data_IF_349568457316
#
_entry.id   IF_349568457316
#
_cell.length_a   1.000
_cell.length_b   1.000
_cell.length_c   1.000
_cell.angle_alpha   90.00
_cell.angle_beta   90.00
_cell.angle_gamma   90.00
#
_symmetry.space_group_name_H-M   'P 1'
#
loop_
_entity.id
_entity.type
_entity.pdbx_description
1 polymer ?
#
# COMPACT_ATOMS: atom_id res chain seq x y z
N UNK A 1 13.44 0.66 15.02
CA UNK A 1 12.13 0.30 15.13
C UNK A 1 11.94 1.10 17.06
N UNK A 2 10.69 0.97 17.25
CA UNK A 2 10.73 1.34 18.50
C UNK A 2 9.68 0.32 18.94
N UNK A 3 9.68 0.27 20.59
CA UNK A 3 9.29 -0.45 21.13
C UNK A 3 7.95 0.21 22.67
N UNK A 4 6.86 0.13 22.45
CA UNK A 4 5.79 1.43 22.94
C UNK A 4 4.79 -0.29 23.65
N UNK A 5 4.50 -0.21 24.89
CA UNK A 5 3.58 -0.85 25.46
C UNK A 5 3.51 -2.38 24.88
N UNK A 6 4.55 -2.47 24.68
CA UNK A 6 4.92 -4.43 23.87
C UNK A 6 4.54 -4.44 22.68
N UNK A 7 4.51 -3.81 21.79
CA UNK A 7 4.24 -3.59 20.65
C UNK A 7 5.62 -2.78 19.84
N UNK A 8 6.07 -3.34 18.93
CA UNK A 8 7.10 -3.07 17.92
C UNK A 8 6.55 -1.91 16.46
N UNK A 9 7.10 -0.97 16.59
CA UNK A 9 6.75 -0.06 15.26
C UNK A 9 7.92 0.42 14.25
N UNK A 10 7.80 -0.50 13.17
CA UNK A 10 9.05 0.64 11.97
C UNK A 10 8.27 1.82 11.80
N UNK A 11 9.27 2.48 11.95
CA UNK A 11 9.30 4.27 11.29
C UNK A 11 10.35 4.16 10.44
N UNK A 12 9.45 5.08 9.58
CA UNK A 12 10.21 4.88 8.40
C UNK A 12 9.94 7.07 8.18
N UNK A 13 11.46 7.57 8.10
CA UNK A 13 12.01 8.91 8.06
C UNK A 13 11.96 9.51 6.65
N UNK A 14 10.96 10.47 6.48
CA UNK A 14 10.32 10.72 5.29
C UNK A 14 11.11 11.97 5.24
N UNK A 15 12.38 12.82 4.47
CA UNK A 15 12.81 13.94 4.47
C UNK A 15 11.94 14.69 3.77
N UNK A 16 10.72 14.69 3.17
CA UNK A 16 10.03 15.45 2.24
C UNK A 16 8.73 16.17 3.52
N UNK A 17 7.79 17.05 2.91
CA UNK A 17 6.39 17.41 3.52
C UNK A 17 4.96 16.19 3.21
N UNK A 18 4.29 16.00 3.81
CA UNK A 18 3.30 15.32 2.98
C UNK A 18 2.09 16.14 2.15
N UNK A 19 2.71 15.59 0.90
CA UNK A 19 1.50 16.27 -0.23
C UNK A 19 0.60 15.52 -0.50
N UNK A 20 0.44 13.96 0.27
CA UNK A 20 -0.60 13.37 0.27
C UNK A 20 -0.57 12.63 1.51
N UNK A 21 -1.08 13.20 2.66
CA UNK A 21 -0.95 12.86 4.02
C UNK A 21 -1.78 11.19 4.79
N UNK A 22 -2.34 11.32 3.42
CA UNK A 22 -2.95 9.32 4.01
C UNK A 22 -2.05 8.30 3.80
N UNK A 23 -2.49 7.38 4.54
CA UNK A 23 -1.68 6.31 5.22
C UNK A 23 -2.77 5.80 5.52
N UNK A 24 -3.16 4.39 5.31
CA UNK A 24 -4.38 3.42 4.90
C UNK A 24 -5.32 2.43 4.19
N UNK A 25 -6.07 2.12 4.35
CA UNK A 25 -6.75 1.19 3.49
C UNK A 25 -8.12 1.69 3.99
N UNK A 26 -8.64 2.08 2.30
CA UNK A 26 -9.98 2.27 1.84
C UNK A 26 -10.82 0.87 2.13
N UNK A 27 -11.99 0.56 3.32
CA UNK A 27 -13.13 -0.17 2.85
C UNK A 27 -14.10 -0.16 1.89
N UNK A 28 -13.66 -0.65 0.67
CA UNK A 28 -14.41 -0.56 -0.55
C UNK A 28 -14.28 -2.62 -1.10
N UNK A 29 -15.46 -3.13 -1.77
CA UNK A 29 -15.25 -4.07 -2.59
C UNK A 29 -13.66 -4.38 -2.97
N UNK A 30 -13.00 -5.48 -2.18
CA UNK A 30 -12.09 -6.18 -2.57
C UNK A 30 -11.87 -6.25 -4.18
N UNK A 31 -10.65 -5.85 -5.19
CA UNK A 31 -11.10 -4.93 -6.64
C UNK A 31 -10.71 -6.72 -6.88
N UNK A 32 -9.89 -7.89 -6.11
CA UNK A 32 -9.30 -8.64 -6.53
C UNK A 32 -10.40 -9.92 -5.90
N UNK A 33 -11.57 -9.79 -4.71
CA UNK A 33 -12.79 -10.43 -4.47
C UNK A 33 -13.48 -11.19 -5.59
N UNK A 34 -13.71 -12.59 -5.63
CA UNK A 34 -14.26 -13.58 -5.64
C UNK A 34 -13.12 -14.20 -6.95
N UNK A 35 -11.61 -14.15 -7.36
CA UNK A 35 -10.73 -14.51 -7.09
C UNK A 35 -11.02 -15.64 -8.57
N UNK A 36 -11.73 -15.31 -9.47
CA UNK A 36 -11.83 -16.12 -10.23
C UNK A 36 -10.79 -16.04 -11.81
N UNK A 37 -10.22 -14.78 -11.70
CA UNK A 37 -9.04 -14.82 -13.26
C UNK A 37 -7.83 -14.19 -11.91
N UNK A 38 -6.52 -14.39 -12.77
CA UNK A 38 -5.55 -13.71 -12.03
C UNK A 38 -5.39 -12.80 -12.71
N UNK A 39 -4.38 -11.53 -11.87
CA UNK A 39 -4.53 -10.38 -12.37
C UNK A 39 -3.47 -10.35 -14.00
N UNK A 40 -2.48 -10.98 -14.52
CA UNK A 40 -2.04 -11.58 -15.24
C UNK A 40 -2.36 -11.82 -16.48
N UNK A 41 -3.85 -12.51 -16.20
CA UNK A 41 -4.99 -12.92 -17.34
C UNK A 41 -5.70 -12.62 -17.76
N UNK A 42 -6.14 -11.00 -17.14
CA UNK A 42 -6.52 -9.82 -17.90
C UNK A 42 -6.51 -9.24 -18.88
N UNK A 43 -7.39 -9.17 -19.46
CA UNK A 43 -7.64 -8.17 -20.73
C UNK A 43 -7.13 -7.20 -20.30
N UNK A 44 -6.71 -5.79 -21.02
CA UNK A 44 -5.79 -5.02 -21.18
C UNK A 44 -6.80 -3.64 -20.59
N UNK A 45 -8.28 -3.56 -20.94
CA UNK A 45 -9.66 -2.88 -19.94
C UNK A 45 -9.50 -3.12 -18.44
N UNK A 46 -10.33 -4.59 -18.15
CA UNK A 46 -10.25 -5.03 -17.02
C UNK A 46 -8.91 -5.08 -16.26
N UNK A 47 -7.75 -5.40 -16.72
CA UNK A 47 -6.76 -5.02 -15.41
C UNK A 47 -6.45 -3.48 -15.73
N UNK A 48 -6.79 -2.96 -16.13
CA UNK A 48 -7.03 -1.37 -16.37
C UNK A 48 -7.58 -1.08 -14.92
N UNK A 49 -8.74 -1.59 -14.64
CA UNK A 49 -9.70 -1.26 -14.03
C UNK A 49 -9.57 -1.80 -12.53
N UNK A 50 -8.71 -2.91 -12.26
CA UNK A 50 -8.20 -3.69 -11.34
C UNK A 50 -6.94 -3.30 -10.66
N UNK A 51 -6.18 -2.53 -11.12
CA UNK A 51 -4.82 -1.96 -10.62
C UNK A 51 -5.53 -0.95 -10.18
N UNK A 52 -6.38 0.26 -11.09
CA UNK A 52 -6.83 1.62 -10.50
C UNK A 52 -7.62 1.28 -9.22
N UNK A 53 -8.14 0.23 -9.40
CA UNK A 53 -9.26 -0.44 -8.04
C UNK A 53 -8.09 -0.49 -6.69
N UNK A 54 -7.03 -1.54 -7.12
CA UNK A 54 -6.01 -1.63 -5.67
C UNK A 54 -5.51 -0.17 -5.85
N UNK A 55 -5.09 0.47 -6.46
CA UNK A 55 -4.65 1.62 -6.56
C UNK A 55 -4.82 2.55 -5.23
N UNK A 56 -6.95 2.81 -5.55
CA UNK A 56 -7.21 3.46 -4.76
C UNK A 56 -7.75 3.04 -3.21
N UNK A 57 -7.73 1.87 -3.04
CA UNK A 57 -7.72 1.13 -1.67
C UNK A 57 -6.65 1.12 -0.56
N UNK A 58 -5.59 1.78 -1.72
CA UNK A 58 -4.11 2.33 -0.91
C UNK A 58 -4.25 3.63 -0.66
N UNK A 59 -4.34 4.36 0.07
CA UNK A 59 -3.99 5.79 0.63
C UNK A 59 -2.63 6.30 0.80
N UNK A 60 -1.84 6.92 -0.37
CA UNK A 60 -0.99 7.70 0.23
C UNK A 60 0.43 6.84 0.37
N UNK A 61 0.74 6.44 1.32
CA UNK A 61 1.61 5.27 2.05
C UNK A 61 1.46 4.19 1.95
N UNK A 62 -0.02 3.72 2.25
CA UNK A 62 -0.33 2.54 2.92
C UNK A 62 0.06 1.18 2.45
N UNK A 63 0.38 1.45 0.99
CA UNK A 63 0.80 0.08 0.40
C UNK A 63 2.23 -0.35 0.45
N UNK A 64 3.37 0.95 0.79
CA UNK A 64 4.40 0.92 1.72
C UNK A 64 4.35 0.24 3.28
N UNK A 65 3.33 1.18 3.80
CA UNK A 65 3.12 0.41 5.26
C UNK A 65 2.58 -0.87 5.12
N UNK A 66 1.80 -1.54 4.76
CA UNK A 66 1.99 -2.68 4.61
C UNK A 66 2.83 -3.58 4.22
N UNK A 67 3.39 -2.92 3.10
CA UNK A 67 4.70 -4.03 3.07
C UNK A 67 5.56 -4.19 4.01
N UNK A 68 5.56 -3.01 5.02
CA UNK A 68 6.48 -3.23 6.29
C UNK A 68 6.33 -4.40 7.18
N UNK A 69 4.81 -4.29 7.43
CA UNK A 69 4.51 -5.53 8.49
C UNK A 69 4.34 -6.77 7.57
N UNK A 70 3.71 -6.90 6.15
CA UNK A 70 4.42 -7.97 5.58
C UNK A 70 5.83 -8.31 6.23
N UNK A 71 6.72 -7.74 6.06
CA UNK A 71 8.26 -8.36 5.83
C UNK A 71 8.67 -8.25 7.65
N UNK A 72 7.86 -7.91 8.41
CA UNK A 72 8.08 -7.56 9.72
C UNK A 72 7.52 -9.77 10.21
N UNK A 73 6.46 -9.74 9.51
CA UNK A 73 5.83 -10.89 9.60
C UNK A 73 6.55 -12.24 9.55
N UNK A 74 7.14 -12.29 8.10
CA UNK A 74 7.99 -13.29 8.22
C UNK A 74 9.66 -13.60 8.73
N UNK A 75 9.64 -12.60 9.70
CA UNK A 75 10.70 -13.31 10.52
C UNK A 75 10.69 -13.51 11.43
N UNK A 76 9.10 -14.20 12.31
CA UNK A 76 8.45 -14.85 13.25
C UNK A 76 8.77 -13.93 14.77
N UNK A 77 9.07 -13.27 14.68
CA UNK A 77 10.12 -13.06 16.56
C UNK A 77 8.62 -11.75 17.11
N UNK A 78 7.65 -11.61 16.29
CA UNK A 78 6.07 -10.91 17.33
C UNK A 78 4.93 -11.78 16.81
N UNK A 79 4.10 -11.98 17.66
CA UNK A 79 2.73 -11.60 17.78
C UNK A 79 1.82 -10.98 16.65
N UNK A 80 0.85 -11.11 15.71
CA UNK A 80 -0.26 -10.49 15.51
C UNK A 80 -0.86 -9.47 16.07
N UNK A 81 -0.81 -8.20 15.78
CA UNK A 81 -0.90 -7.31 16.66
C UNK A 81 0.24 -6.01 17.97
N UNK A 82 0.90 -7.25 17.65
CA UNK A 82 2.54 -6.80 18.32
C UNK A 82 3.36 -5.75 17.41
N UNK A 83 2.53 -5.47 16.36
CA UNK A 83 3.14 -4.84 14.69
C UNK A 83 2.76 -3.75 14.59
N UNK A 84 3.37 -2.54 14.11
CA UNK A 84 3.06 -1.45 13.50
C UNK A 84 4.18 -0.81 12.75
N UNK A 85 3.32 -0.15 11.35
CA UNK A 85 4.11 0.51 10.66
C UNK A 85 3.82 2.06 10.47
N UNK A 86 4.68 3.20 10.11
CA UNK A 86 4.67 4.14 10.88
C UNK A 86 5.52 5.38 9.66
N UNK A 87 5.28 6.67 9.21
CA UNK A 87 6.17 7.28 8.96
C UNK A 87 6.46 8.56 9.98
N UNK A 88 7.51 9.18 9.52
CA UNK A 88 7.94 10.40 10.10
C UNK A 88 8.56 11.52 9.38
N UNK A 89 7.36 12.28 9.00
CA UNK A 89 7.89 13.58 8.28
C UNK A 89 8.64 14.46 8.63
N UNK A 90 10.26 14.54 8.51
CA UNK A 90 11.11 15.26 9.10
C UNK A 90 10.94 17.18 8.69
N UNK A 91 10.02 17.74 7.86
CA UNK A 91 10.00 18.60 7.50
C UNK A 91 8.92 19.46 8.07
N UNK A 92 7.89 18.17 8.48
CA UNK A 92 6.37 18.81 9.54
C UNK A 92 6.58 19.07 11.01
N UNK A 93 5.99 19.98 10.84
CA UNK A 93 6.27 20.71 12.58
C UNK A 93 5.78 19.62 13.81
N UNK A 94 6.12 19.76 15.13
CA UNK A 94 6.00 18.36 16.00
C UNK A 94 4.64 17.71 15.80
N UNK A 95 3.45 18.26 16.03
CA UNK A 95 2.23 17.45 15.96
C UNK A 95 1.89 16.85 14.83
N UNK A 96 2.18 17.43 13.99
CA UNK A 96 1.65 16.64 12.49
C UNK A 96 2.62 15.88 12.25
N UNK A 97 3.75 15.89 12.09
CA UNK A 97 5.30 14.84 12.07
C UNK A 97 5.18 13.12 12.20
N UNK A 98 4.76 12.84 12.75
CA UNK A 98 4.54 11.17 13.17
C UNK A 98 3.10 10.72 13.04
N UNK A 99 3.14 9.72 12.02
CA UNK A 99 1.74 9.04 11.22
C UNK A 99 1.89 7.57 11.39
N UNK A 100 1.32 6.98 12.18
CA UNK A 100 0.84 5.49 12.08
C UNK A 100 -0.13 5.22 10.71
N UNK A 101 0.03 3.72 10.45
CA UNK A 101 -0.81 3.05 9.61
C UNK A 101 -1.99 2.70 10.56
N UNK A 102 -2.34 2.63 11.42
CA UNK A 102 -3.26 2.36 12.77
C UNK A 102 -3.83 3.75 13.27
N UNK A 103 -2.87 4.40 13.11
CA UNK A 103 -3.80 5.88 13.73
C UNK A 103 -4.63 6.80 13.30
N UNK A 104 -4.84 6.35 11.81
CA UNK A 104 -5.49 7.27 10.81
C UNK A 104 -7.10 7.56 11.31
N UNK A 105 -7.01 6.67 11.37
CA UNK A 105 -9.09 6.17 11.52
C UNK A 105 -9.86 6.04 13.07
N UNK A 106 -8.94 6.14 14.11
CA UNK A 106 -8.97 5.90 15.38
C UNK A 106 -9.01 4.46 15.76
N UNK A 107 -9.78 3.95 16.80
CA UNK A 107 -9.67 2.80 17.56
C UNK A 107 -9.58 1.50 16.70
N UNK A 108 -10.57 1.50 15.96
CA UNK A 108 -11.34 0.39 14.92
C UNK A 108 -9.74 -0.10 14.03
N UNK A 109 -8.94 0.62 14.35
CA UNK A 109 -7.77 0.06 13.06
C UNK A 109 -6.64 -0.55 14.26
N UNK A 110 -6.90 -0.61 15.50
CA UNK A 110 -5.74 -0.95 16.81
C UNK A 110 -6.39 -2.21 16.90
N UNK A 111 -7.58 -2.95 16.70
CA UNK A 111 -8.32 -4.27 16.63
C UNK A 111 -7.09 -5.32 16.21
N UNK A 112 -6.30 -6.20 16.81
CA UNK A 112 -5.88 -7.20 16.27
C UNK A 112 -6.64 -8.19 14.93
N UNK A 113 -7.53 -8.54 14.99
CA UNK A 113 -8.49 -9.09 13.79
C UNK A 113 -9.10 -8.44 12.67
N UNK A 114 -8.36 -6.85 12.90
CA UNK A 114 -8.73 -5.88 11.72
C UNK A 114 -7.77 -5.70 10.90
N UNK A 115 -6.35 -5.62 11.71
CA UNK A 115 -5.02 -5.74 11.09
C UNK A 115 -4.32 -6.69 10.96
N UNK A 116 -5.24 -7.88 11.30
CA UNK A 116 -4.82 -9.53 10.68
C UNK A 116 -5.65 -9.55 9.13
N UNK A 117 -6.82 -9.29 9.28
CA UNK A 117 -7.69 -9.43 7.89
C UNK A 117 -6.97 -8.39 6.91
N UNK A 118 -6.44 -7.20 7.41
CA UNK A 118 -6.10 -6.12 6.07
C UNK A 118 -4.72 -7.05 5.52
N UNK A 119 -3.78 -7.52 6.55
CA UNK A 119 -2.57 -8.31 6.37
C UNK A 119 -2.72 -9.33 5.43
N UNK A 120 -3.63 -10.34 5.35
CA UNK A 120 -3.97 -11.38 4.48
C UNK A 120 -4.34 -10.19 2.87
N UNK A 121 -5.71 -9.85 2.67
CA UNK A 121 -5.88 -8.88 1.83
C UNK A 121 -4.67 -8.38 1.16
N UNK A 122 -3.53 -7.76 2.04
CA UNK A 122 -2.64 -7.12 1.08
C UNK A 122 -2.18 -8.24 0.70
N UNK A 123 -0.75 -9.77 1.66
CA UNK A 123 -0.89 -10.53 1.39
C UNK A 123 -1.41 -10.93 -0.48
N UNK A 124 -2.68 -11.29 -0.67
CA UNK A 124 -3.22 -11.63 -1.42
C UNK A 124 -3.06 -10.79 -3.04
N UNK A 125 -3.34 -9.52 -2.80
CA UNK A 125 -2.92 -8.38 -3.51
C UNK A 125 -1.18 -8.50 -3.95
N UNK A 126 -0.59 -8.64 -3.16
CA UNK A 126 0.74 -8.68 -3.34
C UNK A 126 1.08 -9.84 -4.02
N UNK A 127 0.59 -10.85 -3.74
CA UNK A 127 0.81 -12.26 -4.62
C UNK A 127 0.36 -12.11 -6.07
N UNK A 128 -1.10 -11.64 -6.38
CA UNK A 128 -1.39 -11.21 -7.65
C UNK A 128 -0.83 -9.79 -8.77
N UNK A 129 -0.02 -9.03 -7.71
CA UNK A 129 1.31 -8.01 -8.25
C UNK A 129 2.22 -8.60 -8.90
N UNK A 130 2.97 -9.49 -8.11
CA UNK A 130 4.10 -10.04 -8.11
C UNK A 130 4.01 -11.18 -9.49
N UNK A 131 2.51 -12.40 -9.40
CA UNK A 131 2.43 -13.10 -10.65
C UNK A 131 2.24 -11.83 -11.91
N UNK A 132 1.10 -10.84 -12.05
CA UNK A 132 1.58 -10.07 -12.91
C UNK A 132 2.83 -9.74 -13.32
N UNK A 133 3.98 -8.92 -12.66
CA UNK A 133 4.98 -8.77 -13.52
C UNK A 133 5.59 -9.71 -13.86
N UNK A 134 5.71 -10.81 -12.93
CA UNK A 134 6.95 -12.33 -13.65
C UNK A 134 5.99 -13.02 -15.00
N UNK A 135 4.50 -12.95 -15.07
CA UNK A 135 3.77 -13.87 -16.02
C UNK A 135 3.48 -13.35 -16.86
N UNK A 136 3.18 -11.89 -17.38
CA UNK A 136 2.49 -11.36 -17.99
C UNK A 136 3.57 -10.68 -19.31
N UNK A 137 2.91 -11.40 -20.48
CA UNK A 137 3.85 -11.36 -21.89
C UNK A 137 4.03 -9.77 -22.13
N UNK A 138 3.23 -8.92 -21.78
CA UNK A 138 2.69 -7.62 -22.47
C UNK A 138 2.93 -6.59 -21.44
N UNK A 139 3.59 -5.42 -21.50
CA UNK A 139 3.34 -4.72 -20.37
C UNK A 139 2.37 -3.70 -20.67
N UNK A 140 1.40 -3.20 -19.82
CA UNK A 140 -0.05 -2.56 -20.22
C UNK A 140 0.21 -1.60 -19.22
N UNK A 141 0.92 -0.34 -19.94
CA UNK A 141 0.81 1.28 -19.29
C UNK A 141 -0.55 1.82 -18.97
N UNK A 142 -0.45 1.99 -17.84
CA UNK A 142 -1.89 2.92 -16.91
C UNK A 142 -0.94 4.40 -17.00
N UNK A 143 -1.38 5.54 -18.39
CA UNK A 143 -0.60 6.87 -17.82
C UNK A 143 -1.61 7.16 -16.54
N UNK A 144 -1.06 8.47 -16.23
CA UNK A 144 -2.25 9.16 -15.49
C UNK A 144 -1.64 10.77 -15.33
N UNK A 145 -1.94 11.66 -15.23
CA UNK A 145 -1.68 13.31 -15.44
C UNK A 145 -1.08 13.27 -14.08
N UNK A 146 -1.34 13.05 -12.95
CA UNK A 146 -0.37 13.50 -11.68
C UNK A 146 0.69 12.33 -11.54
N UNK A 147 0.60 11.07 -12.18
CA UNK A 147 1.78 10.04 -11.51
C UNK A 147 2.57 10.47 -12.42
N UNK A 148 2.35 10.71 -13.91
CA UNK A 148 3.44 10.80 -15.35
C UNK A 148 3.96 12.05 -15.05
N UNK A 149 3.94 13.15 -14.16
CA UNK A 149 4.29 14.45 -14.54
C UNK A 149 5.74 14.10 -14.43
N UNK A 150 6.33 13.60 -13.22
CA UNK A 150 7.73 13.43 -13.07
C UNK A 150 7.78 12.06 -13.21
N UNK A 151 7.13 11.34 -13.93
CA UNK A 151 7.68 10.25 -14.80
C UNK A 151 8.95 10.00 -15.86
N UNK A 152 10.46 9.53 -15.52
CA UNK A 152 11.26 9.76 -16.88
C UNK A 152 10.96 8.98 -18.11
N UNK A 153 10.01 7.87 -17.70
CA UNK A 153 9.62 7.26 -18.82
C UNK A 153 8.52 7.86 -19.90
N UNK A 154 8.30 8.93 -19.17
CA UNK A 154 6.91 9.53 -20.06
C UNK A 154 6.30 9.45 -21.48
N UNK A 155 7.72 9.70 -21.81
CA UNK A 155 7.57 10.12 -23.68
C UNK A 155 7.61 8.62 -24.50
N UNK A 156 8.08 7.61 -23.96
CA UNK A 156 7.80 6.34 -24.40
C UNK A 156 6.41 5.76 -24.12
N UNK A 157 5.33 6.29 -23.42
CA UNK A 157 4.37 5.67 -23.03
C UNK A 157 3.38 5.92 -23.96
N UNK A 158 3.36 7.07 -25.19
CA UNK A 158 2.45 7.59 -26.25
C UNK A 158 1.57 8.15 -26.23
N UNK A 159 1.29 8.41 -24.74
CA UNK A 159 -0.01 9.45 -24.75
C UNK A 159 0.46 10.88 -25.00
N UNK A 160 -0.71 11.25 -25.76
CA UNK A 160 -0.82 12.97 -26.26
C UNK A 160 -1.20 13.43 -24.94
N UNK A 161 -0.98 14.83 -24.77
CA UNK A 161 -0.91 15.57 -23.81
C UNK A 161 -2.51 15.91 -23.88
#
# INVERSE_FOLDING_TARGET
>A
MEREEGRVTVWDYKSGSSQNPGSGFEEGKDPLEGGERALFELEPRPYREAIQALAKGYKGYGFQLFLYLFLLEGRGELGEGERSAGLIFLREEKESRRRSLFNLQGERNREPDVARARCKIFENHLGQILQDIFERREFIALPSQESCRYCPFKSLCGTPF
#
